data_IF_318317150987
#
_entry.id   IF_318317150987
#
_cell.length_a   1.000
_cell.length_b   1.000
_cell.length_c   1.000
_cell.angle_alpha   90.00
_cell.angle_beta   90.00
_cell.angle_gamma   90.00
#
_symmetry.space_group_name_H-M   'P 1'
#
loop_
_entity.id
_entity.type
_entity.pdbx_description
1 polymer ?
#
# COMPACT_ATOMS: atom_id res chain seq x y z
N UNK A 1 33.29 -33.50 -25.02
CA UNK A 1 32.89 -32.83 -23.97
C UNK A 1 31.19 -32.79 -24.02
N UNK A 2 30.46 -33.04 -23.56
CA UNK A 2 28.90 -33.51 -23.71
C UNK A 2 28.29 -32.62 -22.93
N UNK A 3 27.53 -31.49 -23.54
CA UNK A 3 26.31 -30.86 -22.57
C UNK A 3 25.10 -31.29 -22.60
N UNK A 4 24.93 -31.06 -21.16
CA UNK A 4 24.09 -31.88 -20.24
C UNK A 4 22.98 -30.88 -21.16
N UNK A 5 21.46 -31.41 -21.35
CA UNK A 5 20.48 -30.86 -21.67
C UNK A 5 19.88 -30.53 -20.43
N UNK A 6 19.26 -29.38 -20.04
CA UNK A 6 18.68 -29.40 -18.85
C UNK A 6 17.25 -29.87 -19.47
N UNK A 7 16.64 -30.87 -19.02
CA UNK A 7 15.37 -31.53 -19.40
C UNK A 7 14.01 -30.79 -17.96
N UNK A 8 12.99 -30.76 -18.74
CA UNK A 8 11.46 -30.48 -17.78
C UNK A 8 11.39 -29.24 -16.56
N UNK A 9 10.78 -28.69 -16.69
CA UNK A 9 9.87 -28.03 -15.74
C UNK A 9 9.09 -28.81 -15.21
N UNK A 10 8.88 -29.42 -14.23
CA UNK A 10 7.40 -29.91 -13.91
C UNK A 10 6.26 -29.16 -14.18
N UNK A 11 5.20 -29.73 -14.60
CA UNK A 11 4.02 -29.14 -14.25
C UNK A 11 3.42 -28.65 -13.32
N UNK A 12 3.44 -27.54 -12.66
CA UNK A 12 2.76 -27.14 -10.95
C UNK A 12 1.36 -27.76 -11.72
N UNK A 13 1.04 -28.34 -10.36
CA UNK A 13 -0.39 -29.22 -10.60
C UNK A 13 -1.95 -28.19 -10.45
N UNK A 14 -2.85 -27.97 -11.43
CA UNK A 14 -4.23 -27.05 -11.31
C UNK A 14 -4.65 -27.48 -9.93
N UNK A 15 -4.65 -26.81 -9.20
CA UNK A 15 -5.06 -26.72 -7.98
C UNK A 15 -5.10 -25.93 -6.48
N UNK A 16 -4.29 -24.71 -7.25
CA UNK A 16 -4.10 -23.34 -6.34
C UNK A 16 -4.26 -22.60 -6.71
N UNK A 17 -5.43 -21.90 -6.14
CA UNK A 17 -5.98 -20.77 -6.17
C UNK A 17 -4.32 -19.55 -6.25
N UNK A 18 -4.10 -19.15 -7.16
CA UNK A 18 -2.97 -18.09 -7.19
C UNK A 18 -2.97 -16.92 -5.78
N UNK A 19 -2.63 -17.25 -4.43
CA UNK A 19 -3.02 -15.52 -4.00
C UNK A 19 -1.29 -14.90 -4.35
N UNK A 20 -1.92 -13.61 -4.57
CA UNK A 20 -0.61 -12.73 -4.78
C UNK A 20 0.56 -12.95 -4.07
N UNK A 21 -0.04 -13.12 -2.81
CA UNK A 21 1.06 -13.21 -1.62
C UNK A 21 1.05 -14.40 -1.07
N UNK A 22 2.11 -14.93 -0.57
CA UNK A 22 1.97 -16.21 -0.02
C UNK A 22 1.45 -16.18 1.17
N UNK A 23 0.74 -16.59 1.88
CA UNK A 23 0.02 -16.41 2.89
C UNK A 23 1.11 -16.84 4.51
N UNK A 24 0.55 -16.43 5.43
CA UNK A 24 1.55 -17.33 6.35
C UNK A 24 0.38 -16.78 7.69
N UNK A 25 -0.26 -17.38 8.31
CA UNK A 25 -1.28 -16.88 9.42
C UNK A 25 -0.81 -16.09 10.59
N UNK A 26 0.39 -16.46 11.06
CA UNK A 26 1.40 -15.36 11.68
C UNK A 26 1.71 -13.71 11.52
N UNK A 27 1.21 -13.61 10.27
CA UNK A 27 1.22 -12.49 9.39
C UNK A 27 0.28 -11.94 9.08
N UNK A 28 -1.17 -12.94 8.86
CA UNK A 28 -2.08 -12.19 8.43
C UNK A 28 -2.59 -11.12 9.28
N UNK A 29 -2.98 -9.78 7.85
CA UNK A 29 -3.45 -8.53 8.82
C UNK A 29 -5.06 -8.56 8.56
N UNK A 30 -6.19 -9.36 9.19
CA UNK A 30 -7.60 -9.74 8.85
C UNK A 30 -7.99 -8.38 9.31
N UNK A 31 -8.21 -8.02 10.22
CA UNK A 31 -8.85 -6.75 10.60
C UNK A 31 -9.05 -5.19 10.00
N UNK A 32 -10.10 -4.85 9.32
CA UNK A 32 -10.45 -3.85 8.62
C UNK A 32 -10.07 -2.67 9.17
N UNK A 33 -10.05 -2.45 10.26
CA UNK A 33 -9.92 -1.35 11.14
C UNK A 33 -7.81 -0.74 10.95
N UNK A 34 -7.38 -1.96 11.29
CA UNK A 34 -6.35 -1.68 11.24
C UNK A 34 -5.59 -1.74 9.65
N UNK A 35 -6.28 -2.22 8.67
CA UNK A 35 -6.29 -2.08 7.43
C UNK A 35 -6.61 -0.45 7.01
N UNK A 36 -7.40 -0.37 7.40
CA UNK A 36 -7.93 1.57 7.24
C UNK A 36 -6.63 2.13 7.88
N UNK A 37 -6.44 1.91 8.94
CA UNK A 37 -5.06 2.62 9.50
C UNK A 37 -3.74 2.56 8.86
N UNK A 38 -3.59 1.67 8.46
CA UNK A 38 -2.51 1.33 7.26
C UNK A 38 -2.59 2.35 6.22
N UNK A 39 -3.65 2.09 5.67
CA UNK A 39 -3.76 3.27 4.61
C UNK A 39 -3.65 4.57 4.73
N UNK A 40 -4.44 5.01 5.74
CA UNK A 40 -4.18 6.46 6.21
C UNK A 40 -3.72 6.96 6.93
N UNK A 41 -2.60 6.38 7.58
CA UNK A 41 -0.96 6.45 7.57
C UNK A 41 0.06 6.33 6.57
N UNK A 42 -0.47 5.62 5.86
CA UNK A 42 0.82 5.65 4.81
C UNK A 42 -0.27 5.72 3.44
N UNK A 43 -0.37 6.38 2.50
CA UNK A 43 -1.39 6.76 1.74
C UNK A 43 -0.62 6.84 0.51
N UNK A 44 0.64 6.70 0.40
CA UNK A 44 1.23 6.77 -1.03
C UNK A 44 0.97 5.45 -1.37
N UNK A 45 0.51 5.17 -2.60
CA UNK A 45 0.13 3.69 -2.85
C UNK A 45 1.11 3.46 -4.97
N UNK A 46 1.33 2.48 -4.77
CA UNK A 46 1.29 1.73 -5.92
C UNK A 46 -0.09 1.16 -6.46
N UNK A 47 0.00 1.72 -7.67
CA UNK A 47 -1.36 1.48 -8.54
C UNK A 47 -1.16 0.09 -9.64
N UNK A 48 -1.38 -1.30 -9.77
CA UNK A 48 -0.85 -1.70 -10.75
C UNK A 48 -2.08 -2.48 -11.98
N UNK A 49 -2.21 -2.44 -13.13
CA UNK A 49 -3.03 -3.40 -13.74
C UNK A 49 -2.40 -4.04 -14.67
N UNK A 50 -2.78 -5.18 -15.53
CA UNK A 50 -2.38 -6.03 -16.75
C UNK A 50 -3.18 -5.86 -18.33
N UNK A 51 -2.73 -4.61 -18.50
CA UNK A 51 -3.66 -3.61 -19.78
C UNK A 51 -3.53 -4.94 -20.93
N UNK A 52 -4.02 -4.52 -22.10
CA UNK A 52 -3.58 -5.23 -23.16
C UNK A 52 -1.66 -5.41 -23.65
N UNK A 53 -1.36 -3.78 -23.35
CA UNK A 53 -0.16 -4.02 -23.27
C UNK A 53 1.00 -4.60 -22.59
N UNK A 54 0.75 -4.97 -21.73
CA UNK A 54 0.97 -5.92 -20.30
C UNK A 54 0.82 -5.32 -19.09
N UNK A 55 1.59 -5.10 -18.51
CA UNK A 55 1.76 -4.46 -16.71
C UNK A 55 2.29 -3.17 -16.76
N UNK A 56 1.54 -2.60 -16.26
CA UNK A 56 1.29 -1.00 -16.10
C UNK A 56 1.08 -0.97 -14.57
N UNK A 57 2.64 -0.26 -13.82
CA UNK A 57 2.67 1.01 -12.75
C UNK A 57 2.10 2.40 -12.50
N UNK A 58 1.88 2.79 -11.78
CA UNK A 58 1.49 4.03 -11.46
C UNK A 58 1.55 3.94 -9.89
N UNK A 59 1.98 5.37 -9.50
CA UNK A 59 1.65 6.00 -7.91
C UNK A 59 1.42 6.94 -7.82
N UNK A 60 0.30 6.84 -6.63
CA UNK A 60 -0.51 7.82 -6.65
C UNK A 60 -1.08 8.08 -4.75
N UNK A 61 -1.31 9.05 -4.27
CA UNK A 61 -2.13 9.25 -3.35
C UNK A 61 -3.75 8.15 -3.13
N UNK A 62 -3.82 7.59 -2.37
CA UNK A 62 -5.03 7.39 -2.02
C UNK A 62 -5.62 7.47 -0.45
N UNK A 63 -6.87 7.83 -0.28
CA UNK A 63 -7.61 8.25 0.90
C UNK A 63 -8.57 6.50 1.14
N UNK A 64 -8.95 6.59 2.16
CA UNK A 64 -10.46 5.93 2.70
C UNK A 64 -11.30 6.76 2.05
N UNK A 65 -12.47 6.28 1.27
CA UNK A 65 -13.79 6.56 1.49
C UNK A 65 -14.76 6.49 2.43
N UNK A 66 -14.51 7.50 3.04
CA UNK A 66 -15.62 7.60 4.13
C UNK A 66 -17.29 7.25 3.74
N UNK A 67 -17.67 7.55 2.79
CA UNK A 67 -19.03 7.85 2.73
C UNK A 67 -19.94 6.10 2.07
N UNK A 68 -18.80 4.92 2.17
CA UNK A 68 -18.88 3.75 2.22
C UNK A 68 -18.49 2.89 3.08
N UNK A 69 -19.94 2.05 3.38
CA UNK A 69 -19.75 1.17 4.90
C UNK A 69 -18.60 -0.38 4.54
N UNK A 70 -18.16 -0.57 3.41
CA UNK A 70 -17.53 -1.20 3.34
C UNK A 70 -16.10 -0.54 2.90
N UNK A 71 -14.97 -1.27 3.20
CA UNK A 71 -13.39 -1.03 2.74
C UNK A 71 -14.04 -0.42 1.53
N UNK A 72 -13.73 0.85 0.87
CA UNK A 72 -13.13 1.79 0.04
C UNK A 72 -12.19 1.85 -0.05
N UNK A 73 -11.65 2.90 -0.95
CA UNK A 73 -10.26 3.84 -1.50
C UNK A 73 -10.73 4.66 -2.65
N UNK A 74 -10.26 5.84 -2.74
CA UNK A 74 -10.56 7.05 -3.74
C UNK A 74 -9.34 7.35 -3.75
N UNK A 75 -9.03 7.81 -5.15
CA UNK A 75 -8.32 8.61 -5.95
C UNK A 75 -7.95 9.35 -6.95
N UNK A 76 -7.18 9.41 -7.37
CA UNK A 76 -7.32 10.37 -8.50
C UNK A 76 -5.84 9.79 -9.89
N UNK A 77 -6.14 9.77 -11.55
CA UNK A 77 -5.18 9.99 -11.92
C UNK A 77 -4.74 10.96 -13.24
N UNK A 78 -4.18 10.99 -13.60
CA UNK A 78 -3.32 11.89 -14.58
C UNK A 78 -4.35 11.24 -16.15
N UNK A 79 -4.81 12.03 -16.75
CA UNK A 79 -5.51 11.45 -18.29
C UNK A 79 -4.74 10.67 -18.68
N UNK A 80 -3.21 11.01 -18.74
CA UNK A 80 -2.48 10.11 -19.66
C UNK A 80 -2.36 8.63 -19.02
N UNK A 81 -2.17 8.58 -17.93
CA UNK A 81 -2.20 7.14 -17.26
C UNK A 81 -3.52 6.54 -16.86
N UNK A 82 -4.62 6.83 -16.40
CA UNK A 82 -5.80 6.20 -16.99
C UNK A 82 -6.00 5.69 -17.83
N UNK A 83 -5.58 6.42 -19.40
CA UNK A 83 -5.60 5.02 -20.80
C UNK A 83 -4.45 4.36 -20.80
N UNK A 84 -3.36 4.44 -20.36
CA UNK A 84 -2.42 3.30 -20.09
C UNK A 84 -2.75 2.16 -18.95
N UNK A 85 -3.53 2.63 -18.38
CA UNK A 85 -4.16 1.23 -17.32
C UNK A 85 -5.26 0.71 -17.68
N UNK A 86 -5.82 1.19 -18.71
CA UNK A 86 -6.86 0.97 -19.81
C UNK A 86 -8.22 0.66 -18.82
N UNK A 87 -8.66 1.75 -17.94
CA UNK A 87 -9.52 1.65 -16.82
C UNK A 87 -10.75 2.11 -17.42
N UNK A 88 -11.97 1.11 -17.04
CA UNK A 88 -12.40 0.04 -15.91
C UNK A 88 -12.28 -0.83 -16.47
N UNK A 89 -11.44 -1.20 -17.70
CA UNK A 89 -11.64 -2.50 -18.43
C UNK A 89 -10.67 -3.65 -17.67
N UNK A 90 -9.26 -2.84 -17.16
CA UNK A 90 -9.01 -4.05 -16.32
C UNK A 90 -8.85 -3.98 -14.67
N UNK A 91 -8.85 -5.22 -13.77
CA UNK A 91 -8.54 -5.21 -12.27
C UNK A 91 -7.45 -4.31 -12.16
N UNK A 92 -7.87 -3.59 -11.10
CA UNK A 92 -6.23 -2.50 -10.42
C UNK A 92 -6.18 -3.53 -9.30
N UNK A 93 -4.97 -3.68 -8.73
CA UNK A 93 -4.13 -4.19 -7.67
C UNK A 93 -3.58 -2.72 -7.17
N UNK A 94 -4.09 -2.27 -6.04
CA UNK A 94 -3.23 -1.14 -5.09
C UNK A 94 -2.70 -2.00 -3.95
N UNK A 95 -1.65 -1.20 -3.89
CA UNK A 95 -0.56 -1.75 -2.84
C UNK A 95 -0.15 -0.31 -1.63
N UNK A 96 -0.68 -0.52 -0.82
CA UNK A 96 -0.04 0.63 0.28
C UNK A 96 1.01 -0.03 0.80
N UNK A 97 1.71 0.24 1.73
CA UNK A 97 2.70 -0.09 1.92
C UNK A 97 3.29 0.88 3.62
N UNK A 98 3.32 0.30 4.26
CA UNK A 98 3.47 0.99 5.29
C UNK A 98 5.05 0.40 5.85
N UNK A 99 5.13 0.77 7.11
CA UNK A 99 6.75 0.51 7.89
C UNK A 99 7.30 -0.62 7.46
N UNK A 100 8.68 -0.48 7.17
CA UNK A 100 9.19 -1.57 6.76
C UNK A 100 10.92 -1.43 6.93
N UNK A 101 11.30 -2.33 7.35
CA UNK A 101 12.89 -2.54 7.69
C UNK A 101 13.80 -3.69 7.87
N UNK A 102 15.11 -3.50 7.30
CA UNK A 102 15.87 -4.81 7.31
C UNK A 102 16.19 -4.97 9.18
N UNK A 103 15.91 -6.30 8.85
CA UNK A 103 16.26 -6.73 10.85
C UNK A 103 17.23 -7.66 10.85
N UNK A 104 18.47 -7.16 11.35
CA UNK A 104 19.58 -7.94 11.49
C UNK A 104 20.01 -9.28 12.50
N UNK A 105 20.29 -9.84 12.06
CA UNK A 105 20.72 -11.30 13.08
C UNK A 105 21.02 -11.21 14.43
N UNK A 106 22.24 -10.42 14.23
CA UNK A 106 23.15 -9.87 15.37
C UNK A 106 21.74 -9.14 16.31
N UNK A 107 20.94 -8.98 16.03
CA UNK A 107 20.09 -8.58 17.29
C UNK A 107 18.97 -9.33 18.06
N UNK A 108 19.33 -10.94 17.65
CA UNK A 108 18.38 -11.70 18.22
C UNK A 108 19.34 -12.55 19.38
N UNK A 109 20.33 -11.48 19.72
CA UNK A 109 21.82 -11.72 20.90
C UNK A 109 22.32 -13.48 20.29
N UNK A 110 22.18 -14.65 21.25
CA UNK A 110 22.58 -15.75 21.27
C UNK A 110 21.64 -16.63 20.35
N UNK A 111 20.27 -15.84 20.11
CA UNK A 111 19.73 -17.54 19.01
C UNK A 111 20.42 -16.86 17.93
N UNK A 112 20.60 -18.05 17.33
CA UNK A 112 20.98 -18.19 15.87
C UNK A 112 20.10 -18.60 15.01
N UNK A 113 19.80 -16.97 13.93
CA UNK A 113 18.73 -17.01 13.30
C UNK A 113 18.98 -16.04 12.24
N UNK A 114 18.28 -15.90 10.65
CA UNK A 114 18.87 -15.36 9.46
C UNK A 114 18.08 -14.25 9.50
N UNK A 115 18.89 -13.17 8.87
CA UNK A 115 18.85 -12.06 8.48
C UNK A 115 16.92 -11.79 8.08
N UNK A 116 16.26 -10.95 7.98
CA UNK A 116 14.70 -10.64 7.77
C UNK A 116 14.23 -8.95 7.62
N UNK A 117 13.21 -8.72 6.83
CA UNK A 117 12.86 -7.85 6.82
C UNK A 117 11.21 -7.81 7.23
N UNK A 118 10.76 -7.26 8.21
CA UNK A 118 9.63 -7.02 8.88
C UNK A 118 8.83 -5.24 7.93
N UNK A 119 7.80 -6.07 7.65
CA UNK A 119 6.96 -4.96 6.95
C UNK A 119 5.17 -5.03 7.53
N UNK A 120 4.89 -4.00 6.81
CA UNK A 120 3.32 -4.00 6.58
C UNK A 120 2.54 -3.99 5.30
N UNK A 121 2.16 -4.09 4.82
CA UNK A 121 1.63 -3.49 3.63
C UNK A 121 0.37 -4.37 3.21
N UNK A 122 -0.57 -4.01 2.45
CA UNK A 122 -2.01 -4.27 2.07
C UNK A 122 -2.16 -4.15 0.59
N UNK A 123 -2.57 -5.02 0.05
CA UNK A 123 -3.27 -5.29 -1.84
C UNK A 123 -4.99 -5.55 -1.76
N UNK A 124 -4.68 -4.48 -1.89
CA UNK A 124 -5.79 -4.10 -2.41
C UNK A 124 -6.76 -4.43 -3.90
N UNK A 125 -7.32 -5.42 -4.15
CA UNK A 125 -7.56 -5.94 -6.06
C UNK A 125 -9.26 -5.68 -6.05
N UNK A 126 -9.57 -4.98 -7.45
CA UNK A 126 -10.96 -5.05 -8.33
C UNK A 126 -10.83 -4.05 -9.18
N UNK A 127 -12.22 -3.89 -9.67
CA UNK A 127 -12.39 -3.36 -11.16
C UNK A 127 -12.33 -1.78 -10.60
N UNK A 128 -12.31 -1.15 -10.55
CA UNK A 128 -12.11 0.88 -10.27
C UNK A 128 -13.58 1.17 -11.47
N UNK A 129 -14.05 2.12 -10.22
CA UNK A 129 -15.36 3.07 -10.73
C UNK A 129 -14.65 4.25 -11.16
N UNK A 130 -15.12 4.64 -12.34
CA UNK A 130 -14.93 6.22 -12.31
C UNK A 130 -15.57 7.17 -12.77
N UNK A 131 -15.08 8.03 -11.53
CA UNK A 131 -16.09 9.11 -11.22
C UNK A 131 -16.61 9.70 -11.60
N UNK A 132 -17.64 10.38 -11.31
CA UNK A 132 -18.18 11.80 -12.21
C UNK A 132 -17.14 13.23 -12.00
N UNK A 133 -17.17 14.24 -12.65
CA UNK A 133 -16.52 15.41 -12.37
C UNK A 133 -16.50 15.92 -11.14
N UNK A 134 -17.84 15.70 -10.46
CA UNK A 134 -18.40 16.21 -9.58
C UNK A 134 -17.44 15.93 -8.42
N UNK A 135 -17.69 13.89 -8.46
CA UNK A 135 -17.02 13.19 -7.44
C UNK A 135 -15.24 13.78 -7.27
N UNK A 136 -14.96 13.79 -8.56
CA UNK A 136 -13.36 14.10 -8.62
C UNK A 136 -12.79 15.04 -8.35
N UNK A 137 -13.97 16.00 -8.31
CA UNK A 137 -13.87 17.72 -7.71
C UNK A 137 -13.64 17.29 -5.96
N UNK A 138 -15.00 16.65 -5.50
CA UNK A 138 -14.89 16.53 -4.04
C UNK A 138 -13.36 15.21 -3.57
N UNK A 139 -13.41 14.89 -4.63
CA UNK A 139 -11.69 13.69 -4.02
C UNK A 139 -10.51 14.17 -4.12
N UNK A 140 -10.32 15.21 -4.78
CA UNK A 140 -9.17 15.98 -5.18
C UNK A 140 -9.36 17.30 -4.02
N UNK A 141 -10.41 18.47 -3.48
CA UNK A 141 -10.42 18.69 -2.25
C UNK A 141 -10.31 17.82 -1.13
N UNK A 142 -10.53 16.99 -1.03
CA UNK A 142 -10.49 15.70 0.34
C UNK A 142 -9.04 15.15 0.56
N UNK A 143 -8.21 14.89 -0.81
CA UNK A 143 -7.08 14.75 -0.93
C UNK A 143 -6.33 15.95 -0.37
N UNK A 144 -6.83 17.25 -1.33
CA UNK A 144 -5.54 18.85 -0.33
C UNK A 144 -5.78 18.95 0.95
N UNK A 145 -7.27 18.77 1.21
CA UNK A 145 -7.38 19.10 2.47
C UNK A 145 -6.80 17.93 3.51
N UNK A 146 -6.83 16.89 3.14
CA UNK A 146 -6.09 15.71 4.28
C UNK A 146 -4.58 15.67 4.37
N UNK A 147 -3.67 16.42 3.64
CA UNK A 147 -2.51 17.06 3.31
C UNK A 147 -2.03 17.74 3.85
N UNK A 148 -2.91 19.12 3.14
CA UNK A 148 -2.66 20.54 4.09
C UNK A 148 -3.18 20.55 5.48
N UNK A 149 -3.64 20.04 6.39
CA UNK A 149 -3.70 20.12 7.38
C UNK A 149 -2.92 20.05 8.43
N UNK A 150 -1.67 19.35 7.51
CA UNK A 150 -0.33 18.84 8.47
C UNK A 150 0.77 20.68 8.43
N UNK A 151 0.41 21.09 7.56
CA UNK A 151 0.91 22.25 7.10
C UNK A 151 0.50 23.34 7.86
N UNK A 152 1.77 24.52 8.38
CA UNK A 152 1.52 25.11 9.53
C UNK A 152 0.45 26.30 8.59
N UNK A 153 0.35 26.97 7.15
CA UNK A 153 -0.25 27.57 6.94
C UNK A 153 -1.02 26.91 5.83
N UNK A 154 -2.23 26.45 5.69
CA UNK A 154 -2.58 25.32 4.72
C UNK A 154 -2.91 26.22 3.53
N UNK A 155 -2.89 25.69 2.09
CA UNK A 155 -3.67 26.41 1.26
C UNK A 155 -4.33 25.34 0.42
N UNK A 156 -5.84 25.45 0.29
CA UNK A 156 -6.77 24.69 0.22
C UNK A 156 -6.99 24.85 -1.58
N UNK A 157 -8.21 24.30 -2.50
CA UNK A 157 -8.55 24.51 -3.46
C UNK A 157 -9.33 25.54 -3.91
N UNK A 158 -9.97 26.19 -2.70
CA UNK A 158 -10.92 26.95 -2.79
C UNK A 158 -10.81 28.48 -1.94
N UNK A 159 -9.38 28.52 -1.75
CA UNK A 159 -9.00 29.40 -0.90
C UNK A 159 -8.92 30.89 -1.35
N UNK A 160 -8.54 31.00 -2.16
CA UNK A 160 -8.73 31.97 -3.13
C UNK A 160 -10.06 32.06 -4.26
N UNK A 161 -10.12 32.55 -5.12
CA UNK A 161 -10.77 32.78 -6.66
C UNK A 161 -9.75 32.61 -7.24
N UNK A 162 -8.34 32.40 -7.26
CA UNK A 162 -7.10 32.00 -8.20
C UNK A 162 -7.18 31.06 -7.80
N UNK A 163 -7.04 30.18 -6.70
CA UNK A 163 -7.03 29.08 -6.25
C UNK A 163 -8.45 28.13 -7.13
N UNK A 164 -8.81 28.84 -6.64
CA UNK A 164 -10.22 27.67 -7.80
C UNK A 164 -10.13 27.75 -8.87
N UNK A 165 -10.28 28.96 -9.28
CA UNK A 165 -9.54 29.05 -11.53
C UNK A 165 -8.69 27.76 -11.49
N UNK A 166 -7.48 28.09 -10.82
CA UNK A 166 -6.29 27.19 -10.89
C UNK A 166 -6.71 25.22 -11.12
N UNK A 167 -7.77 24.93 -9.66
CA UNK A 167 -7.78 23.64 -9.06
C UNK A 167 -8.98 23.42 -10.41
N UNK A 168 -9.90 24.00 -10.67
CA UNK A 168 -10.81 23.74 -11.87
C UNK A 168 -10.42 23.29 -13.09
N UNK A 169 -9.42 24.23 -13.76
CA UNK A 169 -8.51 23.78 -15.36
C UNK A 169 -7.65 23.16 -14.85
N UNK A 170 -6.73 22.58 -13.62
CA UNK A 170 -6.31 21.29 -13.39
C UNK A 170 -6.69 20.38 -13.18
N UNK A 171 -8.05 20.27 -12.55
CA UNK A 171 -8.67 18.94 -12.51
C UNK A 171 -9.32 18.41 -14.23
N UNK A 172 -8.93 19.22 -14.99
CA UNK A 172 -9.83 18.94 -16.21
C UNK A 172 -8.81 17.75 -16.99
N UNK A 173 -7.71 18.26 -16.39
CA UNK A 173 -6.33 16.72 -16.52
C UNK A 173 -6.82 15.75 -16.02
N UNK A 174 -7.45 15.57 -15.18
CA UNK A 174 -7.72 13.92 -13.89
C UNK A 174 -8.88 13.28 -13.99
N UNK A 175 -8.77 12.32 -13.48
CA UNK A 175 -9.94 11.20 -13.29
C UNK A 175 -9.95 10.63 -12.17
N UNK A 176 -11.24 11.21 -11.55
CA UNK A 176 -11.29 10.08 -10.02
C UNK A 176 -11.84 8.44 -10.51
N UNK A 177 -10.99 7.99 -9.47
CA UNK A 177 -11.46 6.87 -9.43
C UNK A 177 -11.81 6.29 -7.91
N UNK A 178 -12.75 5.32 -7.73
CA UNK A 178 -13.05 4.64 -6.16
C UNK A 178 -13.04 3.01 -6.60
N UNK A 179 -11.81 2.69 -6.04
CA UNK A 179 -12.16 0.98 -5.65
C UNK A 179 -12.52 0.31 -4.52
N UNK A 180 -13.93 -0.25 -4.42
CA UNK A 180 -14.31 -1.50 -3.80
C UNK A 180 -13.62 -2.44 -3.78
N UNK A 181 -12.45 -2.96 -2.92
CA UNK A 181 -11.91 -4.39 -3.33
C UNK A 181 -12.87 -5.32 -3.37
N UNK A 182 -12.81 -5.95 -4.18
CA UNK A 182 -13.44 -7.50 -4.36
C UNK A 182 -12.56 -8.67 -3.30
N UNK A 183 -11.03 -8.48 -3.13
CA UNK A 183 -10.39 -9.12 -2.94
C UNK A 183 -9.23 -8.42 -2.10
N UNK A 184 -9.00 -8.54 -0.53
CA UNK A 184 -7.81 -7.64 0.22
C UNK A 184 -6.44 -9.06 0.71
N UNK A 185 -5.39 -8.69 0.78
CA UNK A 185 -4.38 -9.75 1.42
C UNK A 185 -3.64 -8.55 1.94
N UNK A 186 -3.57 -8.56 3.01
CA UNK A 186 -2.55 -7.53 3.93
C UNK A 186 -2.40 -8.63 4.79
N UNK A 187 -0.56 -7.65 5.47
CA UNK A 187 0.10 -8.31 5.85
C UNK A 187 0.91 -7.72 7.02
N UNK A 188 1.33 -7.93 8.29
CA UNK A 188 1.89 -7.45 9.28
C UNK A 188 3.36 -8.36 10.05
N UNK A 189 4.27 -8.43 9.23
CA UNK A 189 5.54 -9.67 9.56
C UNK A 189 5.84 -8.63 11.02
N UNK A 190 6.17 -8.32 12.07
CA UNK A 190 6.63 -7.69 12.89
C UNK A 190 7.46 -8.71 13.97
N UNK A 191 8.06 -9.87 13.37
CA UNK A 191 8.83 -10.98 14.74
C UNK A 191 7.74 -11.18 15.75
N UNK A 192 6.32 -11.93 15.27
CA UNK A 192 5.69 -11.94 16.09
C UNK A 192 5.56 -13.28 16.39
N UNK A 193 6.44 -14.22 15.57
CA UNK A 193 6.67 -15.80 16.12
C UNK A 193 8.04 -15.59 17.12
N UNK A 194 8.66 -14.36 17.38
CA UNK A 194 9.74 -14.74 18.51
C UNK A 194 9.05 -14.14 19.89
N UNK A 195 10.09 -14.50 20.76
CA UNK A 195 9.81 -14.33 22.66
C UNK A 195 9.69 -12.69 22.72
N UNK A 196 9.07 -12.80 23.40
CA UNK A 196 8.87 -10.98 23.51
C UNK A 196 10.35 -10.29 24.04
N UNK A 197 11.10 -10.55 24.85
CA UNK A 197 12.68 -10.57 24.94
C UNK A 197 13.23 -9.84 23.70
N UNK A 198 13.11 -11.12 22.72
CA UNK A 198 13.78 -11.08 21.07
C UNK A 198 13.09 -9.49 20.60
N UNK A 199 12.01 -9.40 20.42
CA UNK A 199 11.18 -8.46 19.91
C UNK A 199 11.28 -6.59 20.52
N UNK A 200 12.05 -7.26 21.71
CA UNK A 200 12.26 -6.16 22.53
C UNK A 200 13.34 -5.58 22.36
N UNK A 201 14.57 -6.20 22.21
CA UNK A 201 15.99 -6.39 21.52
C UNK A 201 15.63 -5.40 20.03
N UNK A 202 15.02 -6.46 19.77
CA UNK A 202 14.95 -5.19 17.81
C UNK A 202 14.55 -4.54 17.99
N UNK A 203 13.55 -3.88 18.57
CA UNK A 203 12.94 -2.49 18.34
C UNK A 203 13.74 -1.37 18.94
N UNK A 204 14.18 -1.70 20.52
CA UNK A 204 15.76 -0.96 20.75
C UNK A 204 16.77 -0.51 19.85
N UNK A 205 16.83 -1.69 19.01
CA UNK A 205 18.05 -1.58 17.72
C UNK A 205 16.80 -0.39 16.73
N UNK A 206 15.99 -0.84 16.25
CA UNK A 206 15.43 0.17 15.71
C UNK A 206 14.85 1.65 15.81
N UNK A 207 14.79 1.57 17.40
CA UNK A 207 14.87 3.15 17.94
C UNK A 207 16.12 3.79 18.61
N UNK A 208 17.41 3.30 18.39
CA UNK A 208 18.51 3.72 18.39
C UNK A 208 19.15 4.45 17.14
N UNK A 209 20.50 4.94 16.82
CA UNK A 209 21.32 5.45 16.03
C UNK A 209 21.63 4.69 15.41
N UNK A 210 21.56 4.01 15.09
CA UNK A 210 22.30 2.45 14.12
C UNK A 210 22.23 2.68 12.31
N UNK A 211 22.84 1.81 11.97
CA UNK A 211 22.48 2.47 9.58
C UNK A 211 21.23 1.75 9.48
N UNK A 212 20.31 0.99 10.62
CA UNK A 212 19.08 0.50 10.22
C UNK A 212 17.90 0.97 11.00
N UNK A 213 18.13 2.20 12.23
CA UNK A 213 17.44 2.52 12.80
C UNK A 213 16.28 3.32 11.85
N UNK A 214 15.04 3.14 12.65
CA UNK A 214 13.55 3.25 12.40
C UNK A 214 12.33 3.22 13.00
N UNK A 215 12.34 4.04 13.68
CA UNK A 215 11.15 4.48 14.65
C UNK A 215 9.73 4.11 14.35
N UNK A 216 9.27 4.05 12.55
CA UNK A 216 8.39 3.89 12.23
C UNK A 216 7.79 2.55 12.21
N UNK A 217 8.90 1.69 11.81
CA UNK A 217 9.08 0.29 12.29
C UNK A 217 8.73 -0.10 13.66
N UNK A 218 9.92 0.61 14.35
CA UNK A 218 9.62 0.10 15.87
C UNK A 218 8.28 0.37 16.64
N UNK A 219 7.50 1.58 16.30
CA UNK A 219 6.26 1.72 16.96
C UNK A 219 4.93 0.69 15.96
N UNK A 220 5.50 -0.01 14.58
CA UNK A 220 4.52 -0.54 14.19
C UNK A 220 4.84 -1.87 14.98
N UNK A 221 5.77 -2.35 15.42
CA UNK A 221 6.31 -3.60 16.22
C UNK A 221 5.30 -3.54 17.28
N UNK A 222 5.40 -2.63 18.54
CA UNK A 222 4.63 -2.37 19.32
C UNK A 222 3.28 -2.71 19.29
N UNK A 223 2.96 -1.93 18.16
CA UNK A 223 1.37 -2.26 17.94
C UNK A 223 0.90 -3.45 17.98
N UNK A 224 1.95 -4.28 17.57
CA UNK A 224 1.94 -5.64 16.49
C UNK A 224 2.29 -6.44 18.42
N UNK A 225 2.41 -6.19 19.33
CA UNK A 225 2.98 -7.23 20.49
C UNK A 225 1.79 -6.98 21.52
N UNK A 226 0.47 -6.36 21.34
CA UNK A 226 -0.34 -5.82 22.28
C UNK A 226 -1.48 -7.13 21.10
#
# INVERSE_FOLDING_TARGET
>A
MRVRSFSQAKRVDKGCEASPMRTNPYYELEDPDEIRRLIDENPWATLVSNADEGLVASHYPILIDRDREALSIVTHLGRPDNRVHDLPNHELLVIAQGPHGYISSSWYGEHVEVPTWNFTTAHLSGTPEILSEEENSAVLHRLVEHFERRVGKPRLLDGTLEDAENAERDMRGTVGLRLTPTRIVAKRKMSQNHPSEIREAVIEQLEGKGPYSNAALAREMRLASG
#
